data_IF_406294950067
#
_entry.id   IF_406294950067
#
_cell.length_a   1.000
_cell.length_b   1.000
_cell.length_c   1.000
_cell.angle_alpha   90.00
_cell.angle_beta   90.00
_cell.angle_gamma   90.00
#
_symmetry.space_group_name_H-M   'P 1'
#
loop_
_entity.id
_entity.type
_entity.pdbx_description
1 polymer ?
#
# COMPACT_ATOMS: atom_id res chain seq x y z
N UNK A 1 108.51 4.87 1.83
CA UNK A 1 107.58 4.00 0.81
C UNK A 1 106.87 3.57 0.83
N UNK A 2 106.25 3.51 -0.62
CA UNK A 2 105.31 4.91 -1.03
C UNK A 2 103.92 4.08 -1.07
N UNK A 3 103.14 4.89 -0.13
CA UNK A 3 101.31 4.78 0.15
C UNK A 3 100.91 5.05 -1.25
N UNK A 4 99.77 4.38 -1.61
CA UNK A 4 99.17 4.67 -2.52
C UNK A 4 97.66 5.03 -2.16
N UNK A 5 96.86 6.03 -2.44
CA UNK A 5 95.52 6.65 -1.76
C UNK A 5 94.59 6.31 -2.64
N UNK A 6 94.03 5.47 -2.50
CA UNK A 6 92.65 4.75 -3.45
C UNK A 6 91.66 5.95 -3.04
N UNK A 7 91.01 6.68 -4.24
CA UNK A 7 90.20 7.68 -3.55
C UNK A 7 88.77 6.84 -4.30
N UNK A 8 87.89 6.38 -3.46
CA UNK A 8 86.23 5.74 -4.57
C UNK A 8 85.58 7.68 -4.57
N UNK A 9 84.73 6.64 -5.82
CA UNK A 9 83.74 8.19 -5.86
C UNK A 9 82.43 7.87 -5.20
N UNK A 10 82.11 9.36 -4.44
CA UNK A 10 80.80 8.78 -3.83
C UNK A 10 79.56 8.95 -5.24
N UNK A 11 78.54 7.72 -5.30
CA UNK A 11 77.70 7.48 -6.15
C UNK A 11 76.75 8.38 -5.16
N UNK A 12 76.09 9.35 -5.96
CA UNK A 12 74.81 10.02 -5.86
C UNK A 12 73.73 9.51 -5.94
N UNK A 13 73.03 8.73 -5.11
CA UNK A 13 72.12 8.08 -4.69
C UNK A 13 70.60 9.05 -4.58
N UNK A 14 70.17 9.54 -6.27
CA UNK A 14 68.65 10.12 -6.14
C UNK A 14 67.68 8.99 -5.75
N UNK A 15 67.50 9.69 -4.45
CA UNK A 15 65.98 9.04 -4.13
C UNK A 15 64.39 9.62 -4.90
N UNK A 16 64.20 8.83 -5.98
CA UNK A 16 62.80 9.24 -6.50
C UNK A 16 62.12 8.72 -5.76
N UNK A 17 61.13 10.08 -4.76
CA UNK A 17 59.90 9.77 -4.02
C UNK A 17 58.89 9.20 -4.95
N UNK A 18 58.78 8.47 -5.32
CA UNK A 18 56.84 7.78 -5.91
C UNK A 18 56.23 8.59 -4.84
N UNK A 19 55.18 9.26 -5.03
CA UNK A 19 54.28 9.79 -4.49
C UNK A 19 52.81 8.83 -5.49
N UNK A 20 52.84 7.90 -4.67
CA UNK A 20 51.10 7.25 -5.40
C UNK A 20 50.21 8.11 -4.46
N UNK A 21 49.58 8.93 -5.79
CA UNK A 21 48.20 9.54 -5.15
C UNK A 21 47.27 8.64 -5.50
N UNK A 22 46.90 7.99 -3.88
CA UNK A 22 45.33 7.25 -3.55
C UNK A 22 44.11 7.87 -4.36
N UNK A 23 44.00 7.82 -5.43
CA UNK A 23 42.58 8.22 -5.80
C UNK A 23 41.91 7.69 -5.04
N UNK A 24 41.32 7.76 -3.95
CA UNK A 24 39.91 7.70 -3.66
C UNK A 24 38.79 8.02 -4.00
N UNK A 25 38.58 7.07 -5.51
CA UNK A 25 37.46 7.36 -6.07
C UNK A 25 36.34 6.88 -5.47
N UNK A 26 35.21 8.17 -5.17
CA UNK A 26 34.05 7.64 -4.56
C UNK A 26 33.84 6.58 -5.66
N UNK A 27 33.99 5.43 -4.80
CA UNK A 27 32.73 4.33 -5.67
C UNK A 27 31.88 4.67 -5.31
N UNK A 28 30.95 5.67 -6.19
CA UNK A 28 29.45 5.83 -6.55
C UNK A 28 29.02 4.10 -6.18
N UNK A 29 27.50 3.88 -4.96
CA UNK A 29 27.33 2.01 -5.62
C UNK A 29 26.72 2.16 -6.55
N UNK A 30 27.04 1.25 -7.25
CA UNK A 30 26.79 0.85 -8.78
C UNK A 30 25.38 0.17 -8.67
N UNK A 31 24.54 0.81 -9.07
CA UNK A 31 22.95 0.17 -8.51
C UNK A 31 22.52 -1.09 -9.70
N UNK A 32 22.39 -2.43 -8.29
CA UNK A 32 21.73 -3.92 -8.69
C UNK A 32 21.38 -3.71 -10.38
N UNK A 33 21.35 -4.16 -11.11
CA UNK A 33 20.87 -4.86 -12.39
C UNK A 33 20.70 -6.09 -12.50
N UNK A 34 18.88 -6.78 -12.03
CA UNK A 34 18.57 -8.17 -12.57
C UNK A 34 18.81 -8.41 -13.91
N UNK A 35 19.06 -9.48 -13.97
CA UNK A 35 19.40 -10.43 -15.38
C UNK A 35 18.17 -10.38 -16.52
N UNK A 36 18.17 -10.30 -17.66
CA UNK A 36 16.80 -9.93 -19.20
C UNK A 36 16.30 -11.32 -18.15
N UNK A 37 14.88 -11.20 -18.28
CA UNK A 37 13.90 -12.22 -17.90
C UNK A 37 13.89 -13.17 -18.52
N UNK A 38 14.81 -13.05 -20.44
CA UNK A 38 14.95 -14.44 -21.24
C UNK A 38 16.42 -15.20 -20.51
N UNK A 39 17.06 -14.53 -19.82
CA UNK A 39 18.34 -15.18 -19.56
C UNK A 39 18.12 -15.59 -17.89
N UNK A 40 17.04 -15.11 -16.55
CA UNK A 40 16.38 -15.60 -15.40
C UNK A 40 16.43 -17.24 -15.52
N UNK A 41 16.72 -18.14 -16.69
CA UNK A 41 16.53 -19.39 -16.85
C UNK A 41 17.48 -20.04 -16.77
N UNK A 42 19.10 -19.64 -16.63
CA UNK A 42 20.63 -20.09 -16.20
C UNK A 42 20.82 -20.10 -14.67
N UNK A 43 21.58 -21.16 -14.04
CA UNK A 43 21.97 -21.41 -12.99
C UNK A 43 22.81 -19.79 -12.56
N UNK A 44 24.00 -19.55 -13.34
CA UNK A 44 24.72 -18.25 -13.38
C UNK A 44 24.14 -17.00 -13.52
N UNK A 45 22.75 -16.90 -13.59
CA UNK A 45 22.12 -15.43 -14.13
C UNK A 45 21.26 -15.28 -12.70
N UNK A 46 20.87 -16.35 -12.67
CA UNK A 46 19.87 -16.40 -10.54
C UNK A 46 21.08 -16.28 -10.00
N UNK A 47 21.92 -16.72 -9.76
CA UNK A 47 22.72 -16.84 -8.87
C UNK A 47 23.26 -15.38 -8.33
N UNK A 48 23.79 -15.23 -9.64
CA UNK A 48 24.28 -13.50 -9.86
C UNK A 48 23.08 -12.39 -9.46
N UNK A 49 21.82 -12.55 -9.46
CA UNK A 49 20.49 -11.88 -9.23
C UNK A 49 20.61 -12.01 -7.47
N UNK A 50 20.72 -13.39 -6.92
CA UNK A 50 20.55 -13.44 -5.52
C UNK A 50 21.46 -12.82 -5.18
N UNK A 51 22.72 -12.55 -5.25
CA UNK A 51 24.04 -12.19 -5.30
C UNK A 51 23.79 -10.71 -4.71
N UNK A 52 23.00 -10.19 -5.68
CA UNK A 52 22.44 -8.76 -5.74
C UNK A 52 21.83 -7.98 -4.49
N UNK A 53 20.61 -9.58 -4.40
CA UNK A 53 19.98 -8.99 -3.43
C UNK A 53 20.05 -8.89 -1.75
N UNK A 54 21.31 -10.05 -1.96
CA UNK A 54 22.03 -10.04 -0.89
C UNK A 54 23.10 -8.82 -0.44
N UNK A 55 23.77 -8.38 -1.60
CA UNK A 55 24.30 -7.28 -1.07
C UNK A 55 23.84 -5.94 -1.09
N UNK A 56 22.32 -5.67 -1.52
CA UNK A 56 21.39 -5.20 -0.93
C UNK A 56 21.11 -5.18 0.82
N UNK A 57 20.11 -5.98 0.76
CA UNK A 57 20.02 -6.07 2.11
C UNK A 57 21.39 -6.10 3.10
N UNK A 58 22.58 -6.53 2.86
CA UNK A 58 23.76 -6.08 3.23
C UNK A 58 24.23 -4.47 3.59
N UNK A 59 23.73 -4.05 2.90
CA UNK A 59 23.92 -2.30 2.96
C UNK A 59 22.69 -1.70 3.98
N UNK A 60 21.41 -2.26 3.90
CA UNK A 60 20.05 -1.81 4.95
C UNK A 60 20.64 -2.62 6.16
N UNK A 61 21.33 -3.60 6.70
CA UNK A 61 22.00 -4.24 8.24
C UNK A 61 23.14 -2.91 8.49
N UNK A 62 23.70 -2.61 7.26
CA UNK A 62 24.81 -2.19 7.67
C UNK A 62 24.62 -0.79 8.06
N UNK A 63 23.44 0.15 7.70
CA UNK A 63 22.68 1.52 7.88
C UNK A 63 22.29 0.73 9.66
N UNK A 64 21.59 0.27 9.53
CA UNK A 64 21.31 -0.64 11.40
C UNK A 64 22.14 -0.72 11.93
N UNK A 65 23.20 -1.73 12.11
CA UNK A 65 24.30 -1.63 12.34
C UNK A 65 25.23 -0.17 13.24
N UNK A 66 25.05 0.47 11.79
CA UNK A 66 25.49 1.97 12.04
C UNK A 66 24.58 3.19 12.94
N UNK A 67 23.92 2.53 13.62
CA UNK A 67 22.42 3.36 14.54
C UNK A 67 21.25 3.71 14.18
N UNK A 68 21.19 3.40 13.03
CA UNK A 68 19.70 3.91 12.33
C UNK A 68 18.96 3.32 13.07
N UNK A 69 18.08 3.76 13.24
CA UNK A 69 16.79 2.24 14.35
C UNK A 69 16.05 1.55 13.25
N UNK A 70 15.79 0.05 13.73
CA UNK A 70 15.53 -0.69 12.67
C UNK A 70 14.31 -0.23 12.16
N UNK A 71 13.09 0.49 13.07
CA UNK A 71 11.80 0.79 12.41
C UNK A 71 11.90 2.40 12.30
N UNK A 72 13.48 2.55 11.87
CA UNK A 72 13.03 4.14 11.16
C UNK A 72 12.47 3.79 9.44
N UNK A 73 11.47 4.96 9.55
CA UNK A 73 10.65 4.80 8.26
C UNK A 73 11.31 4.58 6.82
N UNK A 74 12.55 5.80 6.33
CA UNK A 74 13.22 5.20 5.46
C UNK A 74 14.11 4.04 5.07
N UNK A 75 14.41 3.41 6.31
CA UNK A 75 14.90 1.95 6.64
C UNK A 75 13.98 0.89 6.38
N UNK A 76 13.04 1.14 6.74
CA UNK A 76 11.43 0.09 6.74
C UNK A 76 11.23 -0.03 5.64
N UNK A 77 10.93 1.12 4.70
CA UNK A 77 10.59 1.64 3.60
C UNK A 77 11.69 0.75 2.25
N UNK A 78 12.76 0.96 2.73
CA UNK A 78 13.65 0.42 1.74
C UNK A 78 14.47 -1.08 2.13
N UNK A 79 13.22 -1.95 3.02
CA UNK A 79 13.18 -3.16 3.21
C UNK A 79 12.13 -3.67 2.49
N UNK A 80 11.17 -2.99 2.73
CA UNK A 80 10.17 -3.46 1.81
C UNK A 80 9.59 -3.46 0.82
N UNK A 81 9.99 -2.54 0.26
CA UNK A 81 10.86 -2.53 -1.53
C UNK A 81 11.62 -3.22 -1.78
N UNK A 82 12.62 -4.18 -1.09
CA UNK A 82 13.56 -5.21 -1.30
C UNK A 82 13.06 -6.53 -1.18
N UNK A 83 11.67 -6.68 -0.41
CA UNK A 83 11.13 -7.42 0.11
C UNK A 83 10.04 -7.73 -0.47
N UNK A 84 9.36 -7.00 -1.19
CA UNK A 84 8.11 -7.01 -2.80
C UNK A 84 9.19 -7.14 -3.98
N UNK A 85 9.72 -6.68 -4.53
CA UNK A 85 10.81 -7.17 -5.52
C UNK A 85 11.77 -8.67 -5.26
N UNK A 86 12.14 -8.63 -4.59
CA UNK A 86 12.31 -10.42 -4.15
C UNK A 86 11.25 -11.45 -4.24
N UNK A 87 9.80 -11.26 -3.76
CA UNK A 87 8.93 -11.72 -3.66
C UNK A 87 8.38 -11.82 -5.04
N UNK A 88 8.65 -10.92 -5.97
CA UNK A 88 7.87 -11.11 -7.67
C UNK A 88 9.01 -11.65 -8.05
N UNK A 89 10.33 -11.64 -7.92
CA UNK A 89 11.57 -12.66 -8.37
C UNK A 89 11.43 -13.36 -8.55
N UNK A 90 11.04 -13.92 -7.25
CA UNK A 90 10.94 -15.29 -7.29
C UNK A 90 9.70 -16.06 -7.63
N UNK A 91 9.10 -15.40 -7.71
CA UNK A 91 7.70 -15.69 -8.16
C UNK A 91 7.49 -15.53 -9.92
N UNK A 92 8.83 -15.44 -10.40
CA UNK A 92 8.84 -15.02 -12.03
C UNK A 92 7.88 -14.13 -12.37
N UNK A 93 7.84 -13.10 -12.08
CA UNK A 93 7.46 -12.09 -12.34
C UNK A 93 8.01 -11.10 -13.63
N UNK A 94 7.30 -11.53 -15.13
CA UNK A 94 7.98 -11.28 -16.04
C UNK A 94 7.97 -9.47 -16.55
N UNK A 95 7.56 -8.72 -15.59
CA UNK A 95 7.14 -7.39 -15.89
C UNK A 95 8.29 -6.59 -14.98
N UNK A 96 8.47 -5.04 -15.13
CA UNK A 96 9.47 -4.70 -15.06
C UNK A 96 9.59 -4.32 -13.25
N UNK A 97 8.33 -4.36 -12.81
CA UNK A 97 8.34 -4.48 -11.20
C UNK A 97 9.29 -5.33 -10.41
N UNK A 98 10.13 -6.24 -10.57
CA UNK A 98 10.66 -6.81 -9.61
C UNK A 98 12.42 -5.72 -9.58
N UNK A 99 12.79 -5.11 -10.78
CA UNK A 99 13.96 -4.30 -11.14
C UNK A 99 13.70 -2.68 -10.53
N UNK A 100 12.50 -2.22 -10.79
CA UNK A 100 11.87 -0.95 -10.66
C UNK A 100 11.57 -1.03 -8.84
N UNK A 101 11.41 -1.98 -8.70
CA UNK A 101 11.06 -2.19 -6.83
C UNK A 101 12.56 -2.27 -6.19
N UNK A 102 13.49 -3.12 -6.50
CA UNK A 102 14.80 -3.03 -6.10
C UNK A 102 15.23 -1.68 -6.24
N UNK A 103 15.32 -1.21 -7.61
CA UNK A 103 15.79 0.47 -7.60
C UNK A 103 15.30 1.42 -6.55
N UNK A 104 13.99 1.30 -5.89
CA UNK A 104 13.45 2.41 -5.00
C UNK A 104 13.68 1.92 -3.73
N UNK A 105 14.01 0.88 -3.33
CA UNK A 105 15.22 0.00 -1.93
C UNK A 105 16.52 0.92 -2.52
N UNK A 106 17.11 0.85 -3.69
CA UNK A 106 18.54 1.12 -3.42
C UNK A 106 18.41 2.92 -3.51
N UNK A 107 17.88 3.33 -3.70
CA UNK A 107 17.46 4.94 -3.45
C UNK A 107 17.54 5.67 -2.43
N UNK A 108 16.87 4.69 -1.34
CA UNK A 108 16.25 5.40 -0.43
C UNK A 108 17.75 5.03 0.72
N UNK A 109 18.57 3.69 0.24
CA UNK A 109 19.89 3.10 0.56
C UNK A 109 20.97 4.36 0.65
N UNK A 110 21.11 4.55 -0.79
CA UNK A 110 21.67 5.74 -1.53
C UNK A 110 22.17 6.95 -0.32
N UNK A 111 20.96 7.77 -0.68
CA UNK A 111 20.04 8.87 0.34
C UNK A 111 20.71 8.98 1.73
N UNK A 112 19.86 7.22 2.39
CA UNK A 112 20.67 7.36 4.09
C UNK A 112 22.14 7.46 4.27
N UNK A 113 22.55 6.43 3.38
CA UNK A 113 24.10 6.31 3.13
C UNK A 113 24.63 7.74 3.17
N UNK A 114 24.62 8.64 2.21
CA UNK A 114 24.91 10.12 1.88
C UNK A 114 24.88 11.10 2.84
N UNK A 115 23.59 10.52 4.06
CA UNK A 115 22.95 11.42 5.30
C UNK A 115 22.49 12.63 4.52
N UNK A 116 21.53 12.14 3.24
CA UNK A 116 20.41 13.47 2.37
C UNK A 116 19.71 13.95 3.49
N UNK A 117 19.30 14.84 3.91
CA UNK A 117 17.93 15.24 4.80
C UNK A 117 17.58 16.63 3.86
N UNK A 118 16.28 16.38 3.91
CA UNK A 118 14.87 15.27 4.49
C UNK A 118 15.41 14.12 2.97
N UNK A 119 14.92 13.62 3.35
CA UNK A 119 14.89 12.34 2.18
C UNK A 119 13.32 12.23 1.79
N UNK A 120 13.25 12.31 0.64
CA UNK A 120 11.76 12.56 -0.13
C UNK A 120 11.03 10.99 1.02
N UNK A 121 9.37 11.26 1.11
CA UNK A 121 8.38 10.42 1.67
C UNK A 121 7.62 9.44 0.91
N UNK A 122 7.71 10.27 -0.86
CA UNK A 122 6.93 10.02 -1.71
C UNK A 122 6.86 8.21 -2.06
N UNK A 123 5.92 7.62 -2.18
CA UNK A 123 5.97 6.67 -2.80
C UNK A 123 5.36 5.85 -4.42
N UNK A 124 6.67 5.18 -5.13
CA UNK A 124 6.50 5.64 -6.61
C UNK A 124 5.29 4.20 -7.17
N UNK A 125 4.85 4.39 -7.72
CA UNK A 125 4.18 3.57 -8.32
C UNK A 125 4.56 2.60 -9.55
N UNK A 126 5.61 2.42 -8.98
CA UNK A 126 6.53 1.38 -9.94
C UNK A 126 5.55 0.33 -11.08
N UNK A 127 6.37 0.41 -12.10
CA UNK A 127 5.41 -0.86 -13.37
C UNK A 127 4.04 -0.08 -13.40
N UNK A 128 4.18 0.95 -13.81
CA UNK A 128 2.67 1.48 -13.73
C UNK A 128 1.80 1.09 -12.73
N UNK A 129 1.71 0.52 -11.91
CA UNK A 129 0.92 -0.07 -10.46
C UNK A 129 -0.65 0.72 -10.28
N UNK A 130 -1.26 0.11 -10.21
CA UNK A 130 -2.85 0.79 -10.45
C UNK A 130 -2.73 1.32 -9.14
N UNK A 131 -3.03 2.42 -9.02
CA UNK A 131 -3.57 3.33 -7.86
C UNK A 131 -4.93 2.36 -7.22
N UNK A 132 -4.73 1.88 -5.81
CA UNK A 132 -5.82 1.25 -5.65
C UNK A 132 -6.34 1.80 -4.21
N UNK A 133 -7.52 1.43 -3.86
CA UNK A 133 -7.34 2.38 -1.99
C UNK A 133 -7.10 3.05 -1.90
N UNK A 134 -7.58 4.51 -2.58
CA UNK A 134 -7.58 5.81 -2.16
C UNK A 134 -7.45 5.89 -0.18
N UNK A 135 -8.83 5.47 0.15
CA UNK A 135 -8.80 5.31 1.51
C UNK A 135 -7.91 4.58 2.37
N UNK A 136 -6.99 3.98 2.66
CA UNK A 136 -5.86 3.42 2.72
C UNK A 136 -4.69 4.34 2.82
N UNK A 137 -4.05 4.82 1.39
CA UNK A 137 -3.53 6.17 1.07
C UNK A 137 -3.65 7.33 2.16
N UNK A 138 -4.34 7.76 2.46
CA UNK A 138 -5.47 9.14 3.17
C UNK A 138 -5.01 8.29 4.61
N UNK A 139 -5.25 7.40 5.31
CA UNK A 139 -4.88 6.70 6.23
C UNK A 139 -3.74 7.13 6.95
N UNK A 140 -2.83 6.19 5.72
CA UNK A 140 -1.36 6.58 6.25
C UNK A 140 -0.58 8.03 6.04
N UNK A 141 -1.54 8.88 5.26
CA UNK A 141 -0.84 10.24 5.01
C UNK A 141 -1.40 11.05 6.60
N UNK A 142 -2.33 10.65 6.92
CA UNK A 142 -2.88 11.27 8.01
C UNK A 142 -1.87 11.16 9.74
N UNK A 143 -1.17 9.66 9.79
CA UNK A 143 -0.58 9.35 10.31
C UNK A 143 0.83 10.24 9.99
N UNK A 144 1.37 10.62 9.13
CA UNK A 144 2.66 11.19 9.17
C UNK A 144 3.07 12.61 9.42
N UNK A 145 1.88 13.23 9.70
CA UNK A 145 1.65 14.81 10.34
C UNK A 145 1.67 14.48 11.39
N UNK A 146 1.38 13.33 12.24
CA UNK A 146 1.41 13.58 13.97
C UNK A 146 2.07 12.96 14.79
N UNK A 147 2.45 13.48 16.34
CA UNK A 147 3.33 12.77 16.74
C UNK A 147 3.71 11.18 16.79
N UNK A 148 2.65 10.62 16.71
CA UNK A 148 2.70 9.28 16.62
C UNK A 148 2.94 8.52 15.58
N UNK A 149 3.47 9.26 14.65
CA UNK A 149 4.23 8.67 13.40
C UNK A 149 5.53 7.88 13.89
N UNK A 150 6.57 8.16 15.09
CA UNK A 150 7.46 7.91 15.53
C UNK A 150 7.18 6.49 16.08
N UNK A 151 6.60 6.04 16.37
CA UNK A 151 5.76 4.70 16.79
C UNK A 151 5.53 3.88 15.03
N UNK A 152 4.65 4.48 14.27
CA UNK A 152 4.06 4.09 13.12
C UNK A 152 5.08 3.91 12.16
N UNK A 153 5.96 4.51 11.96
CA UNK A 153 7.22 4.27 10.74
C UNK A 153 7.25 3.51 10.26
N UNK A 154 7.70 1.95 10.75
CA UNK A 154 7.60 0.89 10.02
C UNK A 154 6.56 0.68 9.24
N UNK A 155 5.03 0.18 9.61
CA UNK A 155 3.68 -0.05 9.24
C UNK A 155 3.62 1.22 8.06
N UNK A 156 3.37 2.18 8.58
CA UNK A 156 3.36 2.99 7.13
C UNK A 156 3.91 2.79 6.13
N UNK A 157 5.72 2.42 6.18
CA UNK A 157 6.80 2.64 5.22
C UNK A 157 5.64 1.12 4.36
N UNK A 158 5.47 0.19 5.15
CA UNK A 158 5.58 -1.09 4.46
C UNK A 158 4.04 -1.01 3.75
N UNK A 159 3.01 -0.16 4.47
CA UNK A 159 1.91 -0.15 4.05
C UNK A 159 1.60 0.64 2.90
N UNK A 160 2.52 1.59 2.36
CA UNK A 160 2.74 2.23 1.49
C UNK A 160 2.80 1.40 0.33
N UNK A 161 3.62 0.46 0.57
CA UNK A 161 5.13 -0.27 -0.69
C UNK A 161 3.38 -1.29 -0.90
N UNK A 162 3.11 -1.95 -0.13
CA UNK A 162 2.05 -3.15 -0.36
C UNK A 162 1.12 -2.50 -1.23
N UNK A 163 0.71 -1.42 -0.82
CA UNK A 163 -0.42 -1.07 -1.76
C UNK A 163 0.35 -0.46 -3.55
N UNK A 164 1.43 -0.12 -3.30
CA UNK A 164 1.64 -0.90 -4.74
C UNK A 164 1.64 -1.74 -5.07
N UNK A 165 2.66 -2.51 -4.71
CA UNK A 165 2.47 -4.13 -4.73
C UNK A 165 0.70 -4.93 -5.47
N UNK A 166 0.25 -4.35 -4.63
CA UNK A 166 -1.03 -4.37 -4.85
C UNK A 166 -1.98 -4.31 -6.07
N UNK A 167 -1.48 -2.94 -6.61
CA UNK A 167 -1.85 -2.74 -7.62
C UNK A 167 -1.08 -3.28 -8.86
N UNK A 168 0.34 -2.95 -8.66
CA UNK A 168 0.98 -4.30 -9.86
C UNK A 168 0.08 -5.52 -10.27
N UNK A 169 -0.10 -6.36 -8.95
CA UNK A 169 -0.86 -7.78 -8.79
C UNK A 169 -2.56 -7.15 -9.82
N UNK A 170 -2.88 -6.38 -9.58
CA UNK A 170 -4.24 -5.85 -9.96
C UNK A 170 -3.91 -6.06 -11.73
N UNK A 171 -2.82 -5.04 -12.36
CA UNK A 171 -2.40 -5.14 -13.29
C UNK A 171 -2.68 -6.64 -14.30
N UNK A 172 -1.58 -7.47 -13.54
CA UNK A 172 -1.61 -8.93 -14.22
C UNK A 172 -3.02 -9.79 -13.96
N UNK A 173 -3.20 -9.74 -13.04
CA UNK A 173 -4.93 -10.57 -12.86
C UNK A 173 -6.17 -10.04 -12.21
N UNK A 174 -6.12 -8.36 -12.23
CA UNK A 174 -7.31 -8.10 -11.57
C UNK A 174 -7.59 -8.29 -9.97
N UNK A 175 -8.40 -8.48 -9.44
CA UNK A 175 -9.10 -8.34 -7.62
C UNK A 175 -8.18 -9.58 -7.44
N UNK A 176 -8.26 -10.91 -8.12
CA UNK A 176 -8.24 -12.01 -7.55
C UNK A 176 -6.51 -11.89 -7.24
N UNK A 177 -5.49 -11.32 -7.86
CA UNK A 177 -4.03 -11.52 -7.59
C UNK A 177 -3.82 -10.44 -6.32
N UNK A 178 -4.71 -8.86 -7.02
CA UNK A 178 -4.46 -7.76 -5.82
C UNK A 178 -5.27 -8.24 -4.30
N UNK A 179 -6.18 -8.87 -4.15
CA UNK A 179 -6.67 -9.15 -3.16
C UNK A 179 -6.16 -9.19 -2.02
N UNK A 180 -4.80 -10.37 -2.00
CA UNK A 180 -4.02 -10.83 -0.38
C UNK A 180 -3.39 -9.34 -0.37
N UNK A 181 -2.83 -8.82 -0.92
CA UNK A 181 -1.69 -7.85 -0.72
C UNK A 181 -2.44 -6.36 -0.49
N UNK A 182 -3.67 -6.41 -0.31
CA UNK A 182 -4.97 -5.39 -0.36
C UNK A 182 -5.12 -5.91 1.39
N UNK A 183 -5.06 -7.11 1.68
CA UNK A 183 -5.48 -7.65 3.19
C UNK A 183 -4.05 -7.10 3.31
N UNK A 184 -2.90 -7.56 3.68
CA UNK A 184 -1.50 -7.24 4.07
C UNK A 184 -1.61 -5.45 4.12
N UNK A 185 -2.23 -4.87 3.38
CA UNK A 185 -1.93 -3.46 3.37
C UNK A 185 -2.77 -2.89 4.26
N UNK A 186 -3.86 -3.39 4.62
CA UNK A 186 -5.31 -3.06 5.79
C UNK A 186 -4.50 -3.16 7.06
N UNK A 187 -4.07 -4.76 7.47
CA UNK A 187 -3.52 -4.92 8.22
C UNK A 187 -2.42 -4.31 8.56
N UNK A 188 -1.45 -3.53 8.05
CA UNK A 188 -0.43 -2.57 8.21
C UNK A 188 -1.33 -1.11 8.62
N UNK A 189 -2.27 -0.38 8.09
CA UNK A 189 -2.82 0.63 8.04
C UNK A 189 -3.40 0.41 9.24
N UNK A 190 -4.04 -0.39 9.87
CA UNK A 190 -4.52 -0.93 11.10
C UNK A 190 -3.80 -0.77 12.43
N UNK A 191 -2.57 -1.70 11.82
CA UNK A 191 -1.25 -1.59 13.19
C UNK A 191 -0.36 -0.25 13.21
N UNK A 192 -0.26 0.74 12.16
CA UNK A 192 -0.18 1.85 12.00
C UNK A 192 -0.91 3.09 13.07
N UNK A 193 -2.33 2.76 12.55
CA UNK A 193 -2.91 3.59 13.53
C UNK A 193 -3.02 3.50 14.65
N UNK A 194 -2.70 2.34 15.34
CA UNK A 194 -2.91 1.41 16.56
C UNK A 194 -1.55 1.66 17.27
N UNK A 195 -0.38 1.88 16.99
CA UNK A 195 1.16 2.40 17.18
C UNK A 195 1.17 3.63 17.02
N UNK A 196 0.19 4.21 16.34
CA UNK A 196 0.34 5.98 16.03
C UNK A 196 -0.63 6.25 17.29
N UNK A 197 -1.30 5.77 17.65
CA UNK A 197 -2.30 6.17 18.52
C UNK A 197 -1.50 6.11 20.07
N UNK A 198 -0.74 4.77 20.68
CA UNK A 198 -0.22 4.43 21.31
C UNK A 198 1.11 5.33 22.04
N UNK A 199 1.78 6.21 21.14
CA UNK A 199 2.66 7.11 21.07
C UNK A 199 2.62 8.37 21.06
N UNK A 200 1.30 8.54 20.58
CA UNK A 200 1.00 10.08 21.03
C UNK A 200 1.02 10.54 21.86
N UNK A 201 0.81 11.62 22.30
CA UNK A 201 0.61 12.34 23.76
C UNK A 201 -0.57 11.96 24.31
N UNK A 202 -0.37 11.53 25.59
CA UNK A 202 -1.74 10.78 26.27
C UNK A 202 -2.62 11.74 26.31
N UNK A 203 -3.98 10.89 25.70
CA UNK A 203 -5.25 12.66 25.25
C UNK A 203 -5.37 13.23 26.06
N UNK A 204 -5.39 14.49 26.20
CA UNK A 204 -5.99 15.91 27.23
C UNK A 204 -7.06 15.12 27.18
N UNK A 205 -7.64 15.19 28.82
CA UNK A 205 -8.82 14.94 29.24
C UNK A 205 -9.94 15.59 28.43
N UNK A 206 -10.49 14.35 27.61
CA UNK A 206 -11.16 14.52 26.61
C UNK A 206 -12.81 15.98 26.84
N UNK A 207 -11.78 16.70 25.88
CA UNK A 207 -13.46 17.37 25.39
C UNK A 207 -14.21 15.65 24.77
N UNK A 208 -15.77 15.39 25.48
CA UNK A 208 -16.20 14.62 24.64
C UNK A 208 -16.05 14.18 23.40
N UNK A 209 -15.26 13.27 22.78
CA UNK A 209 -15.15 12.70 21.74
C UNK A 209 -16.62 13.09 20.75
N UNK A 210 -16.31 13.83 19.66
CA UNK A 210 -17.75 14.15 19.00
C UNK A 210 -18.29 13.00 18.59
N UNK A 211 -19.62 12.49 18.81
CA UNK A 211 -20.32 11.28 18.59
C UNK A 211 -20.14 10.69 17.64
N UNK A 212 -19.39 8.99 17.41
CA UNK A 212 -18.56 8.66 16.52
C UNK A 212 -19.89 8.51 15.78
N UNK A 213 -18.87 9.24 14.50
CA UNK A 213 -20.33 9.36 13.41
C UNK A 213 -20.62 7.91 12.43
N UNK A 214 -21.55 7.64 12.42
CA UNK A 214 -22.38 6.62 11.54
C UNK A 214 -21.80 5.96 11.47
N UNK A 215 -21.75 4.29 11.39
CA UNK A 215 -20.96 3.16 11.27
C UNK A 215 -21.79 2.93 9.43
N UNK A 216 -20.67 2.94 8.83
CA UNK A 216 -21.85 3.04 7.69
C UNK A 216 -20.37 1.39 6.65
N UNK A 217 -21.63 0.96 6.18
CA UNK A 217 -21.14 -0.72 4.98
C UNK A 217 -21.92 -0.16 3.46
N UNK A 218 -21.29 -0.61 3.16
CA UNK A 218 -21.79 -0.88 1.69
C UNK A 218 -21.75 -2.16 0.67
N UNK A 219 -23.10 -2.21 0.49
CA UNK A 219 -23.35 -3.58 0.11
C UNK A 219 -23.39 -3.34 -1.82
N UNK A 220 -22.56 -4.01 -2.38
CA UNK A 220 -22.60 -4.41 -3.71
C UNK A 220 -23.03 -5.29 -4.29
N UNK A 221 -23.74 -4.80 -5.74
CA UNK A 221 -24.39 -5.59 -6.31
C UNK A 221 -23.78 -5.82 -7.85
N UNK A 222 -24.25 -6.88 -8.44
CA UNK A 222 -23.98 -7.02 -9.94
C UNK A 222 -24.30 -6.14 -10.67
N UNK A 223 -23.84 -6.21 -12.23
CA UNK A 223 -24.70 -5.33 -12.80
C UNK A 223 -26.06 -5.77 -13.68
N UNK A 224 -26.78 -4.63 -13.53
CA UNK A 224 -28.34 -5.03 -13.37
C UNK A 224 -28.86 -5.79 -12.42
N UNK A 225 -28.51 -6.14 -11.59
CA UNK A 225 -29.41 -7.43 -10.35
C UNK A 225 -29.61 -6.51 -9.30
N UNK A 226 -30.39 -6.95 -8.67
CA UNK A 226 -30.95 -6.83 -7.15
C UNK A 226 -31.52 -7.66 -6.04
N UNK A 227 -31.24 -9.10 -6.88
CA UNK A 227 -31.41 -10.03 -5.85
C UNK A 227 -30.77 -10.56 -4.54
N UNK A 228 -30.55 -11.29 -3.64
CA UNK A 228 -29.50 -11.62 -2.72
C UNK A 228 -28.27 -11.99 -3.33
N UNK A 229 -28.74 -13.27 -4.09
CA UNK A 229 -27.87 -13.89 -5.01
C UNK A 229 -26.34 -13.16 -5.78
N UNK A 230 -27.21 -11.92 -6.14
CA UNK A 230 -26.62 -11.20 -6.72
C UNK A 230 -25.10 -10.05 -5.97
N UNK A 231 -25.73 -10.08 -4.70
CA UNK A 231 -24.59 -9.39 -3.58
C UNK A 231 -23.02 -10.10 -3.77
N UNK A 232 -22.61 -8.82 -3.77
CA UNK A 232 -20.90 -9.64 -4.20
C UNK A 232 -20.52 -10.00 -2.57
N UNK A 233 -20.55 -11.02 -2.57
CA UNK A 233 -20.45 -11.99 -0.94
C UNK A 233 -19.23 -10.66 -0.22
N UNK A 234 -18.07 -10.40 -0.38
CA UNK A 234 -17.69 -9.64 0.36
C UNK A 234 -17.78 -8.36 0.97
N UNK A 235 -18.73 -7.77 0.01
CA UNK A 235 -19.38 -6.28 0.57
C UNK A 235 -20.37 -6.88 1.80
N UNK A 236 -20.54 -7.83 1.96
CA UNK A 236 -21.78 -8.62 2.95
C UNK A 236 -20.74 -8.51 4.44
N UNK A 237 -19.44 -9.17 4.46
CA UNK A 237 -18.69 -8.39 5.71
C UNK A 237 -18.54 -7.32 6.04
N UNK A 238 -18.68 -6.07 5.44
CA UNK A 238 -18.51 -4.82 6.25
C UNK A 238 -19.78 -4.48 6.77
N UNK A 239 -20.82 -5.47 6.48
CA UNK A 239 -22.41 -5.25 7.07
C UNK A 239 -22.00 -6.43 8.63
N UNK A 240 -21.67 -7.56 8.36
CA UNK A 240 -21.52 -8.33 9.33
C UNK A 240 -20.29 -7.88 10.50
N UNK A 241 -19.53 -7.25 10.13
CA UNK A 241 -17.94 -6.31 11.29
C UNK A 241 -18.90 -5.52 11.45
N UNK A 242 -19.96 -4.45 11.03
CA UNK A 242 -20.14 -3.66 11.46
C UNK A 242 -21.23 -4.05 13.03
N UNK A 243 -22.17 -5.23 12.42
CA UNK A 243 -23.05 -5.60 13.71
C UNK A 243 -22.13 -6.24 15.05
N UNK A 244 -20.92 -6.96 14.09
CA UNK A 244 -20.24 -7.75 15.38
C UNK A 244 -19.80 -6.43 16.34
N UNK A 245 -18.74 -4.74 15.66
CA UNK A 245 -18.30 -4.08 16.53
C UNK A 245 -19.82 -3.95 17.15
N UNK A 246 -20.94 -3.26 17.07
CA UNK A 246 -21.90 -2.85 17.98
C UNK A 246 -22.43 -3.78 19.24
N UNK A 247 -22.24 -5.14 19.04
CA UNK A 247 -21.87 -5.90 19.98
C UNK A 247 -21.20 -6.12 21.13
N UNK A 248 -19.86 -6.38 20.54
CA UNK A 248 -18.61 -6.54 21.29
C UNK A 248 -18.58 -4.76 22.16
N UNK A 249 -19.81 -3.56 21.50
CA UNK A 249 -18.40 -2.32 22.24
C UNK A 249 -20.08 -2.03 23.26
N UNK A 250 -21.40 -3.12 22.79
CA UNK A 250 -22.79 -2.89 23.99
C UNK A 250 -23.52 -1.31 23.47
N UNK A 251 -23.16 -1.27 21.93
CA UNK A 251 -23.95 -0.06 21.78
C UNK A 251 -25.24 -0.54 21.14
N UNK A 252 -25.75 0.07 21.71
CA UNK A 252 -27.74 -0.03 21.54
C UNK A 252 -27.36 0.44 19.86
N UNK A 253 -28.50 -0.15 18.93
CA UNK A 253 -28.66 0.60 17.53
C UNK A 253 -30.37 1.27 17.98
N UNK A 254 -30.28 2.62 17.64
CA UNK A 254 -31.38 3.34 17.54
C UNK A 254 -32.28 2.85 15.88
N UNK A 255 -31.37 2.87 14.87
CA UNK A 255 -32.06 2.43 13.97
C UNK A 255 -30.79 2.39 12.66
N UNK A 256 -31.38 1.93 11.35
CA UNK A 256 -30.70 1.71 10.09
C UNK A 256 -31.52 3.04 9.14
N UNK A 257 -30.32 3.43 8.31
CA UNK A 257 -30.87 3.85 7.20
C UNK A 257 -30.32 3.61 5.76
N UNK A 258 -30.98 2.92 5.07
CA UNK A 258 -30.45 2.07 3.42
C UNK A 258 -30.72 3.74 2.48
N UNK A 259 -30.00 3.56 1.93
CA UNK A 259 -29.68 4.67 0.56
C UNK A 259 -29.28 3.51 -0.48
N UNK A 260 -30.26 3.00 -1.62
CA UNK A 260 -30.21 2.58 -2.95
C UNK A 260 -29.36 3.74 -3.92
N UNK A 261 -28.63 2.72 -4.34
CA UNK A 261 -28.08 3.47 -5.73
C UNK A 261 -27.82 2.10 -6.81
N UNK A 262 -28.03 3.06 -8.29
CA UNK A 262 -27.39 2.75 -9.93
C UNK A 262 -26.11 2.99 -10.00
N UNK A 263 -25.67 2.63 -10.84
CA UNK A 263 -24.53 2.77 -11.89
C UNK A 263 -25.11 3.86 -12.93
N UNK A 264 -24.78 4.77 -13.93
CA UNK A 264 -25.18 5.22 -14.71
C UNK A 264 -24.50 5.18 -16.11
N UNK A 265 -25.01 3.07 -16.11
CA UNK A 265 -24.45 2.52 -17.89
C UNK A 265 -25.65 3.57 -18.10
N UNK A 266 -25.00 3.49 -19.99
CA UNK A 266 -26.14 4.38 -20.75
C UNK A 266 -26.84 3.05 -21.32
N UNK A 267 -28.19 3.57 -21.56
CA UNK A 267 -29.30 2.79 -22.43
C UNK A 267 -29.97 2.11 -21.47
N UNK A 268 -30.42 2.91 -20.16
CA UNK A 268 -31.56 2.35 -19.24
C UNK A 268 -32.53 3.14 -19.18
N UNK A 269 -32.25 4.66 -18.64
CA UNK A 269 -32.98 5.53 -18.36
C UNK A 269 -33.03 5.81 -16.62
N UNK A 270 -33.39 6.92 -16.62
CA UNK A 270 -33.85 7.30 -14.92
C UNK A 270 -34.43 6.52 -13.95
N UNK A 271 -35.77 6.42 -14.74
CA UNK A 271 -36.98 5.85 -13.75
C UNK A 271 -36.70 4.30 -13.72
N UNK A 272 -35.78 3.44 -14.59
CA UNK A 272 -35.12 2.08 -14.68
C UNK A 272 -34.19 1.96 -13.29
N UNK A 273 -33.27 3.08 -13.55
CA UNK A 273 -31.99 3.11 -12.26
C UNK A 273 -32.68 3.93 -10.96
N UNK A 274 -33.81 4.00 -10.89
CA UNK A 274 -34.46 4.36 -9.97
C UNK A 274 -35.07 3.20 -9.29
N UNK A 275 -36.25 2.40 -9.99
CA UNK A 275 -36.70 1.31 -9.53
C UNK A 275 -35.82 0.23 -9.35
N UNK A 276 -34.49 0.01 -10.26
CA UNK A 276 -33.44 -0.99 -9.54
C UNK A 276 -32.73 -0.26 -8.21
N UNK A 277 -32.79 0.75 -8.08
CA UNK A 277 -32.24 1.16 -6.51
C UNK A 277 -33.08 0.83 -5.12
N UNK A 278 -34.33 0.82 -5.52
CA UNK A 278 -35.34 0.75 -4.60
C UNK A 278 -35.60 -0.91 -4.32
N UNK A 279 -35.23 -1.86 -5.36
CA UNK A 279 -35.24 -3.29 -4.98
C UNK A 279 -34.03 -3.52 -4.71
N UNK A 280 -32.49 -3.03 -4.85
CA UNK A 280 -31.37 -3.44 -4.48
C UNK A 280 -31.47 -3.04 -2.53
N UNK A 281 -32.51 -1.47 -2.19
CA UNK A 281 -32.44 -1.37 -1.02
C UNK A 281 -34.03 -2.49 -0.37
N UNK A 282 -34.44 -2.51 -1.07
CA UNK A 282 -35.51 -3.77 -0.38
C UNK A 282 -35.18 -5.14 0.03
N UNK A 283 -34.35 -5.52 -1.25
CA UNK A 283 -33.19 -6.99 -0.43
C UNK A 283 -32.08 -6.53 0.49
N UNK A 284 -31.86 -5.28 0.38
CA UNK A 284 -30.75 -4.92 1.69
C UNK A 284 -31.78 -5.07 3.10
N UNK A 285 -33.04 -4.98 2.80
CA UNK A 285 -33.54 -4.58 4.22
C UNK A 285 -33.97 -5.90 4.81
N UNK A 286 -34.39 -6.94 3.68
CA UNK A 286 -34.82 -8.40 3.51
C UNK A 286 -33.95 -8.90 4.96
N UNK A 287 -32.10 -8.71 3.98
CA UNK A 287 -31.15 -9.12 4.65
C UNK A 287 -31.07 -8.92 6.10
N UNK A 288 -31.01 -7.25 6.51
CA UNK A 288 -30.66 -7.25 7.91
C UNK A 288 -32.16 -7.31 8.89
N UNK A 289 -33.18 -7.52 8.37
CA UNK A 289 -34.27 -8.34 9.14
C UNK A 289 -33.91 -9.94 9.40
N UNK A 290 -33.22 -10.53 7.99
CA UNK A 290 -32.40 -11.84 8.76
C UNK A 290 -31.59 -12.06 9.45
N UNK A 291 -30.94 -10.61 10.03
CA UNK A 291 -29.59 -11.18 10.72
C UNK A 291 -30.03 -10.24 12.28
N UNK A 292 -31.35 -10.21 12.30
CA UNK A 292 -32.44 -9.68 13.59
C UNK A 292 -32.30 -8.56 13.75
N UNK A 293 -32.32 -7.23 12.74
CA UNK A 293 -32.60 -6.02 13.05
C UNK A 293 -34.32 -5.90 12.53
N UNK A 294 -34.83 -5.35 13.81
CA UNK A 294 -36.15 -4.91 14.22
C UNK A 294 -36.46 -3.71 12.76
N UNK A 295 -37.56 -4.85 11.82
CA UNK A 295 -37.95 -4.04 10.27
C UNK A 295 -38.96 -2.24 11.05
N UNK A 296 -38.92 -2.05 12.19
CA UNK A 296 -39.54 -1.06 12.59
C UNK A 296 -38.80 -0.49 12.44
N UNK A 297 -37.28 -0.66 12.74
CA UNK A 297 -35.84 0.32 12.99
C UNK A 297 -35.21 0.46 11.76
N UNK A 298 -35.76 0.07 10.57
CA UNK A 298 -35.29 0.25 9.24
C UNK A 298 -35.44 1.19 8.30
N UNK A 299 -35.21 2.07 7.97
CA UNK A 299 -35.88 2.81 6.67
C UNK A 299 -35.05 2.97 5.81
N UNK A 300 -35.79 3.07 4.27
CA UNK A 300 -34.64 3.03 3.09
C UNK A 300 -35.27 4.14 2.10
N UNK A 301 -34.23 4.80 1.48
CA UNK A 301 -34.78 5.75 0.45
C UNK A 301 -34.24 5.26 -0.49
N UNK A 302 -33.60 5.44 -2.22
CA UNK A 302 -33.26 5.49 -3.52
C UNK A 302 -33.01 6.43 -4.02
N UNK A 303 -32.21 6.38 -4.77
CA UNK A 303 -31.55 7.59 -5.69
C UNK A 303 -31.29 7.51 -6.90
N UNK A 304 -31.59 6.32 -7.31
CA UNK A 304 -31.31 5.65 -8.99
C UNK A 304 -29.64 6.12 -9.43
N UNK A 305 -29.41 6.50 -10.32
CA UNK A 305 -28.19 7.07 -10.63
C UNK A 305 -27.72 8.14 -10.68
N UNK A 306 -28.45 9.19 -9.68
CA UNK A 306 -27.95 10.57 -9.59
C UNK A 306 -26.76 10.80 -8.93
N UNK A 307 -25.80 9.89 -7.72
CA UNK A 307 -25.32 9.71 -6.83
C UNK A 307 -24.05 9.07 -7.08
N UNK A 308 -23.52 9.29 -8.65
CA UNK A 308 -22.53 8.39 -8.17
C UNK A 308 -21.10 8.29 -7.70
N UNK A 309 -20.48 7.80 -6.94
CA UNK A 309 -19.08 7.66 -6.20
C UNK A 309 -17.74 7.18 -7.46
N UNK A 310 -17.95 6.39 -8.40
CA UNK A 310 -17.23 6.24 -9.18
C UNK A 310 -17.40 6.77 -10.48
N UNK A 311 -16.60 7.81 -11.38
CA UNK A 311 -16.32 8.13 -12.94
C UNK A 311 -15.76 6.68 -13.49
N UNK A 312 -15.89 6.10 -14.74
CA UNK A 312 -15.07 5.68 -15.65
C UNK A 312 -15.18 5.47 -16.97
N UNK A 313 -14.95 7.14 -17.38
CA UNK A 313 -14.70 7.42 -18.55
C UNK A 313 -13.70 6.99 -19.87
N UNK A 314 -13.64 6.61 -20.71
CA UNK A 314 -12.56 5.77 -21.67
C UNK A 314 -12.39 4.82 -21.41
N UNK A 315 -13.26 4.19 -20.38
CA UNK A 315 -12.49 2.60 -19.75
C UNK A 315 -13.32 2.11 -20.95
N UNK A 316 -11.90 0.83 -21.26
CA UNK A 316 -12.36 0.14 -22.05
C UNK A 316 -11.69 -1.82 -21.71
N UNK A 317 -11.89 -2.49 -22.17
CA UNK A 317 -13.17 -3.05 -22.28
C UNK A 317 -14.79 -3.15 -21.26
N UNK A 318 -15.54 -3.45 -22.56
CA UNK A 318 -16.64 -3.09 -21.50
C UNK A 318 -16.83 -4.06 -20.29
N UNK A 319 -16.33 -5.39 -19.92
CA UNK A 319 -16.00 -5.72 -18.37
C UNK A 319 -15.31 -4.82 -18.07
N UNK A 320 -14.05 -3.89 -18.23
CA UNK A 320 -13.10 -3.10 -17.42
C UNK A 320 -14.59 -2.04 -16.88
N UNK A 321 -15.42 -1.62 -17.43
CA UNK A 321 -16.09 -0.38 -17.22
C UNK A 321 -16.67 -0.82 -16.55
N UNK A 322 -17.28 -2.08 -16.36
CA UNK A 322 -19.09 -2.82 -15.65
C UNK A 322 -17.44 -3.00 -13.93
N UNK A 323 -16.68 -3.29 -13.96
CA UNK A 323 -15.82 -3.86 -12.65
C UNK A 323 -15.83 -2.54 -12.24
N UNK A 324 -15.57 -1.34 -13.05
CA UNK A 324 -14.65 0.14 -12.63
C UNK A 324 -16.12 0.72 -12.08
N UNK A 325 -17.57 0.81 -12.54
CA UNK A 325 -18.59 1.33 -12.00
C UNK A 325 -19.07 0.72 -10.94
N UNK A 326 -18.50 -0.52 -10.66
CA UNK A 326 -19.06 -1.38 -9.26
C UNK A 326 -19.59 -0.64 -7.83
N UNK A 327 -18.50 0.24 -7.78
CA UNK A 327 -19.03 1.47 -6.51
C UNK A 327 -19.97 1.88 -6.76
N UNK A 328 -20.88 1.89 -7.45
CA UNK A 328 -22.05 2.78 -7.95
C UNK A 328 -23.17 1.91 -7.71
N UNK A 329 -23.10 0.64 -8.21
CA UNK A 329 -24.35 -0.44 -7.75
C UNK A 329 -24.24 -0.61 -6.15
N UNK A 330 -24.51 0.15 -5.34
CA UNK A 330 -24.98 -0.06 -3.63
C UNK A 330 -25.78 0.38 -3.29
N UNK A 331 -25.89 -0.49 -2.10
CA UNK A 331 -26.81 0.22 -0.85
C UNK A 331 -25.88 0.61 0.06
N UNK A 332 -25.88 1.84 0.65
CA UNK A 332 -25.28 2.30 2.07
C UNK A 332 -26.24 1.95 3.33
N UNK A 333 -25.25 1.39 4.47
CA UNK A 333 -25.70 1.06 5.15
C UNK A 333 -25.62 1.96 6.33
N UNK A 334 -26.78 2.75 7.07
CA UNK A 334 -26.25 3.71 8.15
C UNK A 334 -26.89 3.16 9.39
N UNK A 335 -25.92 2.07 10.22
CA UNK A 335 -26.30 2.44 11.74
C UNK A 335 -26.49 3.48 12.57
N UNK A 336 -27.22 3.65 12.95
CA UNK A 336 -27.87 4.74 14.35
C UNK A 336 -28.08 4.58 15.06
N UNK A 337 -26.92 4.82 16.01
CA UNK A 337 -26.49 4.33 17.46
C UNK A 337 -27.47 5.73 18.51
N UNK A 338 -27.70 4.91 19.41
CA UNK A 338 -28.59 5.87 20.96
C UNK A 338 -27.81 6.66 21.34
N UNK A 339 -27.93 7.82 21.56
CA UNK A 339 -27.47 8.72 22.80
C UNK A 339 -27.20 8.35 24.02
#
# INVERSE_FOLDING_TARGET
MKSTHNRFPLSRALLATALLSVLAGTAGAQQTRLAPQEKRITDEAIHADLQGYEATQGRIKALNDGGRPVRDYHLSKAQCWLDVSFHEYTRNDRSAFPQEALTESEKLIVDMENGVSPIPTDTALVNNARYLRDDLWQRLKAIHGTPGFTCAQQAVACGEVELVHAGNEFNQQQWRHSKPYIQIAEDLVNDAEALARQCGPAPSPSVPAPPPGPLVANVLFEFDRDGYRDIRTYSLESVDRALATLKAEDRELAGVALVGHADRMQGRGFDYNQALSERRAETVRALLIGRGIDPARIRYEYRGDTQQVQQCEGVTPRTALLECLLPNRRVEVRFELAR
#
